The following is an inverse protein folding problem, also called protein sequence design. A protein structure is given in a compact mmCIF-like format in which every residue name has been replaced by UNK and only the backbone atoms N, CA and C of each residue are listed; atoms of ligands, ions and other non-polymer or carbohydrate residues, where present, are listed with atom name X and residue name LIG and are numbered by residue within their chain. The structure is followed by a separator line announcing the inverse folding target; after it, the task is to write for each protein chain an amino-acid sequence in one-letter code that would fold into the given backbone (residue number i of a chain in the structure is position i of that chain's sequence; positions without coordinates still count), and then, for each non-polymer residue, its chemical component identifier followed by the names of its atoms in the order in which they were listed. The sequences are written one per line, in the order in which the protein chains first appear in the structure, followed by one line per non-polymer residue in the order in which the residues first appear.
data_IF_564000560931
#
_entry.id   IF_564000560931
#
_cell.length_a   1.000
_cell.length_b   1.000
_cell.length_c   1.000
_cell.angle_alpha   90.00
_cell.angle_beta   90.00
_cell.angle_gamma   90.00
#
_symmetry.space_group_name_H-M   'P 1'
#
loop_
_entity.id
_entity.type
_entity.pdbx_description
1 polymer ?
#
# COMPACT_ATOMS: atom_id res chain seq x y z
N UNK A 1 -9.08 -2.84 1.18
CA UNK A 1 -7.89 -3.10 0.52
C UNK A 1 -6.73 -3.38 1.38
N UNK A 2 -5.35 -4.22 0.42
CA UNK A 2 -4.38 -4.26 1.03
C UNK A 2 -3.88 -2.97 1.49
N UNK A 3 -2.67 -3.57 3.01
CA UNK A 3 -2.31 -2.49 3.57
C UNK A 3 -0.49 -1.84 2.89
N UNK A 4 -0.66 -0.72 3.48
CA UNK A 4 0.65 -0.52 2.86
C UNK A 4 1.86 -1.48 2.98
N UNK A 5 3.44 -1.43 1.79
CA UNK A 5 4.08 -2.33 2.25
C UNK A 5 5.51 -1.66 1.49
N UNK A 6 6.73 -2.36 1.48
CA UNK A 6 7.99 -2.20 0.76
C UNK A 6 7.99 -3.12 -0.68
N UNK A 7 8.80 -2.51 -1.63
CA UNK A 7 8.39 -2.62 -3.01
C UNK A 7 10.30 -2.37 -3.30
N UNK A 8 10.67 -3.39 -3.45
CA UNK A 8 12.10 -3.90 -4.21
C UNK A 8 11.90 -4.23 -5.73
N UNK A 9 12.80 -4.18 -6.54
CA UNK A 9 13.19 -4.72 -7.73
C UNK A 9 13.40 -6.70 -7.59
N UNK A 10 12.83 -7.13 -8.67
CA UNK A 10 13.58 -8.57 -8.02
C UNK A 10 14.78 -8.69 -7.69
N UNK A 11 15.80 -8.64 -8.50
CA UNK A 11 17.44 -8.00 -8.10
C UNK A 11 17.74 -7.96 -7.61
N UNK A 12 16.92 -7.08 -6.45
CA UNK A 12 17.52 -6.45 -5.02
C UNK A 12 16.89 -6.92 -3.77
N UNK A 13 16.30 -8.03 -4.53
CA UNK A 13 15.09 -8.45 -3.19
C UNK A 13 15.72 -8.76 -1.86
N UNK A 14 17.53 -9.51 -1.97
CA UNK A 14 18.29 -9.72 -1.36
C UNK A 14 18.29 -8.28 -0.02
N UNK A 15 18.27 -7.23 0.05
CA UNK A 15 18.68 -6.27 0.32
C UNK A 15 17.31 -6.24 1.88
N UNK A 16 16.23 -6.97 1.52
CA UNK A 16 15.04 -7.03 2.62
C UNK A 16 15.57 -8.33 3.06
N UNK A 17 16.49 -9.29 3.11
CA UNK A 17 16.14 -10.69 3.36
C UNK A 17 16.68 -10.60 5.47
N UNK A 18 17.63 -9.76 5.35
CA UNK A 18 18.37 -9.68 6.96
C UNK A 18 16.83 -8.88 7.45
N UNK A 19 15.78 -8.75 7.04
CA UNK A 19 14.93 -7.71 8.12
C UNK A 19 13.69 -8.70 7.79
N UNK A 20 13.33 -9.91 6.74
CA UNK A 20 12.20 -10.44 6.46
C UNK A 20 11.84 -11.81 8.20
N UNK A 21 11.00 -11.13 8.51
CA UNK A 21 10.33 -12.38 9.32
C UNK A 21 9.07 -12.95 8.79
N UNK A 22 9.03 -14.29 8.52
CA UNK A 22 7.59 -14.85 8.18
C UNK A 22 7.12 -14.13 6.89
N UNK A 23 7.84 -13.70 6.30
CA UNK A 23 7.53 -13.22 4.96
C UNK A 23 7.03 -11.97 4.98
N UNK A 24 7.54 -11.44 6.28
CA UNK A 24 6.86 -9.96 6.01
C UNK A 24 8.10 -9.34 6.93
N UNK A 25 8.05 -7.71 6.29
CA UNK A 25 9.33 -7.00 6.73
C UNK A 25 9.60 -6.33 7.99
N UNK A 26 10.69 -6.71 8.66
CA UNK A 26 10.71 -5.51 10.40
C UNK A 26 10.93 -4.34 9.56
N UNK A 27 9.83 -3.13 9.19
CA UNK A 27 10.41 -1.92 8.77
C UNK A 27 11.04 -0.98 9.94
N UNK A 28 10.81 -1.31 11.22
CA UNK A 28 12.20 -0.70 12.07
C UNK A 28 13.18 -1.09 12.07
N UNK A 29 13.48 -2.46 12.27
CA UNK A 29 15.35 -3.12 11.70
C UNK A 29 15.86 -2.07 10.61
N UNK A 30 14.80 -2.45 9.43
CA UNK A 30 15.55 -1.50 8.51
C UNK A 30 15.56 -0.59 8.80
N UNK A 31 15.09 0.25 8.89
CA UNK A 31 15.47 1.92 9.05
C UNK A 31 16.52 2.25 10.29
N UNK A 32 16.76 1.18 11.20
CA UNK A 32 17.56 1.10 11.90
C UNK A 32 18.76 0.93 11.26
N UNK A 33 19.14 0.56 10.16
CA UNK A 33 20.48 -0.19 9.49
C UNK A 33 20.88 1.18 8.79
N UNK A 34 22.16 2.02 8.74
CA UNK A 34 22.55 2.72 8.24
C UNK A 34 22.72 3.15 7.16
N UNK A 35 23.13 2.32 6.55
CA UNK A 35 23.53 2.16 4.51
C UNK A 35 21.87 1.78 3.81
N UNK A 36 20.84 1.43 4.25
CA UNK A 36 19.68 1.82 3.87
C UNK A 36 18.94 2.84 3.64
N UNK A 37 18.22 2.73 2.88
CA UNK A 37 16.94 4.07 2.53
C UNK A 37 16.08 3.92 1.67
N UNK A 38 15.02 4.25 2.16
CA UNK A 38 13.61 4.05 2.17
C UNK A 38 12.99 5.01 1.70
N UNK A 39 12.55 4.88 0.29
CA UNK A 39 11.91 6.00 -0.65
C UNK A 39 10.37 6.04 -0.34
N UNK A 40 10.02 7.15 0.24
CA UNK A 40 8.86 8.14 0.96
C UNK A 40 7.96 9.17 -0.26
N UNK A 41 6.72 8.96 -0.11
CA UNK A 41 6.26 9.81 -0.61
C UNK A 41 5.84 11.61 0.51
N UNK A 42 7.12 12.40 0.23
CA UNK A 42 6.48 13.33 1.41
C UNK A 42 4.87 13.78 1.69
N UNK A 43 4.72 13.95 2.80
CA UNK A 43 3.75 14.25 3.63
C UNK A 43 2.45 13.59 2.90
N UNK A 44 2.68 12.16 3.16
CA UNK A 44 1.81 10.96 2.66
C UNK A 44 1.54 10.27 4.31
N UNK A 45 0.36 10.03 4.50
CA UNK A 45 0.12 9.03 5.49
C UNK A 45 0.29 7.68 4.82
N UNK A 46 0.95 6.77 5.35
CA UNK A 46 0.34 5.67 5.39
C UNK A 46 -0.19 4.58 6.13
N UNK A 47 -1.03 5.31 6.72
CA UNK A 47 -1.59 4.76 8.11
C UNK A 47 -0.87 4.72 9.53
N UNK A 48 -1.47 5.16 10.89
CA UNK A 48 -0.99 5.37 11.77
C UNK A 48 0.11 4.16 12.57
N UNK A 49 0.40 2.87 11.83
CA UNK A 49 1.18 2.17 12.58
C UNK A 49 2.58 2.18 11.63
N UNK A 50 2.01 2.39 10.46
CA UNK A 50 3.97 3.00 10.03
C UNK A 50 3.78 4.34 9.44
N UNK A 51 3.55 5.84 9.96
CA UNK A 51 3.51 6.84 10.27
C UNK A 51 4.27 7.13 11.70
N UNK A 52 3.89 6.23 12.49
CA UNK A 52 4.67 6.27 14.04
C UNK A 52 5.86 5.18 14.24
N UNK A 53 6.39 4.55 12.81
CA UNK A 53 7.92 3.96 12.78
C UNK A 53 8.61 5.27 12.03
N UNK A 54 7.54 5.44 11.05
CA UNK A 54 8.64 6.66 10.09
C UNK A 54 8.94 8.27 10.99
N UNK A 55 8.30 8.34 11.76
CA UNK A 55 8.80 9.25 12.59
C UNK A 55 9.85 9.02 13.70
N UNK A 56 9.98 7.65 13.96
CA UNK A 56 10.56 7.68 14.76
C UNK A 56 12.42 7.05 13.91
N UNK A 57 12.13 6.85 12.72
CA UNK A 57 13.30 6.52 11.64
C UNK A 57 14.23 7.90 12.36
N UNK A 58 15.55 7.03 11.77
CA UNK A 58 17.09 8.00 11.92
C UNK A 58 17.13 8.75 11.09
N UNK A 59 17.80 9.68 11.32
CA UNK A 59 18.20 10.78 10.31
C UNK A 59 18.79 10.41 9.27
N UNK A 60 18.12 10.88 7.95
CA UNK A 60 18.70 9.65 6.52
C UNK A 60 17.89 8.62 6.02
N UNK A 61 17.64 7.69 6.89
CA UNK A 61 17.00 6.60 7.02
C UNK A 61 15.69 6.81 5.70
N UNK A 62 14.92 7.61 5.53
CA UNK A 62 14.36 8.02 4.55
C UNK A 62 14.69 8.71 2.97
N UNK A 63 14.00 8.55 1.77
CA UNK A 63 14.44 9.61 0.96
C UNK A 63 12.49 10.13 0.50
N UNK A 64 12.91 11.03 0.95
CA UNK A 64 11.25 11.93 0.53
C UNK A 64 11.28 12.80 -0.64
N UNK A 65 10.22 12.02 -1.38
CA UNK A 65 9.82 12.85 -3.16
C UNK A 65 9.12 13.55 -3.06
N UNK A 66 8.58 14.62 -3.14
CA UNK A 66 7.43 15.97 -3.13
C UNK A 66 7.01 15.82 -3.96
N UNK A 67 5.72 16.30 -4.09
CA UNK A 67 4.88 16.80 -5.84
C UNK A 67 4.10 15.42 -6.64
N UNK A 68 2.94 15.61 -7.49
CA UNK A 68 2.33 15.16 -8.42
C UNK A 68 2.96 13.76 -8.57
N UNK A 69 4.30 13.79 -9.11
CA UNK A 69 4.83 12.53 -10.11
C UNK A 69 6.08 11.79 -8.81
N UNK A 70 5.78 12.43 -7.29
CA UNK A 70 6.69 11.64 -6.55
C UNK A 70 6.98 10.21 -6.31
N UNK A 71 5.82 9.24 -6.23
CA UNK A 71 5.96 8.10 -6.89
C UNK A 71 6.40 7.51 -8.15
N UNK A 72 6.44 7.95 -9.13
CA UNK A 72 6.92 7.90 -10.27
C UNK A 72 8.52 7.97 -10.40
N UNK A 73 8.72 9.53 -9.74
CA UNK A 73 10.17 9.53 -9.37
C UNK A 73 11.12 8.45 -8.92
N UNK A 74 10.45 8.07 -7.42
CA UNK A 74 10.98 7.01 -6.92
C UNK A 74 11.04 5.94 -7.59
N UNK A 75 10.29 5.15 -8.66
CA UNK A 75 9.77 4.04 -9.22
C UNK A 75 11.18 4.01 -10.05
N UNK A 76 11.52 5.34 -10.81
CA UNK A 76 12.97 5.73 -11.29
C UNK A 76 14.18 5.93 -11.06
N UNK A 77 14.16 6.42 -9.84
CA UNK A 77 15.52 5.89 -8.69
C UNK A 77 15.32 4.53 -8.89
N UNK A 78 14.68 3.80 -8.51
CA UNK A 78 14.86 2.37 -8.03
C UNK A 78 15.09 1.46 -9.44
N UNK A 79 14.65 2.10 -10.66
CA UNK A 79 14.98 1.70 -11.99
C UNK A 79 16.46 1.59 -12.22
N UNK A 80 17.16 3.16 -11.93
CA UNK A 80 18.51 3.46 -11.77
C UNK A 80 19.39 3.20 -10.68
N UNK A 81 19.01 2.15 -9.81
CA UNK A 81 19.57 2.08 -8.47
C UNK A 81 20.74 2.54 -7.94
N UNK A 82 19.47 3.70 -8.00
CA UNK A 82 20.00 5.00 -7.04
C UNK A 82 18.92 4.48 -5.55
N UNK A 83 18.27 3.90 -5.62
CA UNK A 83 16.94 3.63 -4.51
C UNK A 83 16.78 2.09 -4.96
N UNK A 84 16.65 1.11 -3.72
CA UNK A 84 16.92 -0.12 -3.58
C UNK A 84 15.30 -0.56 -2.98
N UNK A 85 14.63 0.19 -2.23
CA UNK A 85 13.35 0.32 -1.51
C UNK A 85 12.57 1.34 -1.67
N UNK A 86 11.38 1.38 -1.87
CA UNK A 86 10.18 2.29 -1.53
C UNK A 86 8.94 1.88 -0.97
N UNK A 87 8.61 2.53 -0.44
CA UNK A 87 7.56 2.17 0.59
C UNK A 87 6.05 2.95 -0.08
N UNK A 88 5.09 1.86 0.05
CA UNK A 88 3.84 2.49 -0.34
C UNK A 88 3.07 1.66 -1.43
N UNK A 89 1.25 2.09 -1.54
CA UNK A 89 0.37 1.21 -1.89
C UNK A 89 0.60 0.15 -3.14
N UNK A 90 0.46 -0.86 -3.46
CA UNK A 90 1.14 -2.41 -4.42
C UNK A 90 0.14 -1.95 -5.19
N UNK A 91 -1.05 -1.87 -5.28
CA UNK A 91 -1.80 -1.86 -6.75
C UNK A 91 -1.36 0.01 -7.38
N UNK A 92 -1.37 1.24 -6.35
CA UNK A 92 -0.87 2.27 -6.97
C UNK A 92 0.58 2.32 -7.46
N UNK A 93 1.45 1.69 -7.28
CA UNK A 93 2.73 0.97 -7.71
C UNK A 93 3.04 0.34 -8.99
N UNK A 94 1.92 -0.60 -8.62
CA UNK A 94 1.35 -1.58 -9.63
C UNK A 94 1.11 -0.55 -11.15
N UNK A 95 -0.28 0.19 -11.06
CA UNK A 95 -0.02 1.38 -12.21
C UNK A 95 0.67 2.24 -12.53
N UNK A 96 1.34 2.99 -11.67
CA UNK A 96 2.30 3.67 -12.22
C UNK A 96 3.67 2.67 -12.96
N UNK A 97 4.02 1.47 -12.49
CA UNK A 97 4.92 0.71 -12.88
C UNK A 97 4.23 0.48 -14.78
N UNK A 98 3.27 -0.42 -15.08
CA UNK A 98 2.70 0.10 -16.22
C UNK A 98 3.14 1.05 -17.13
N UNK A 99 2.68 2.58 -16.40
CA UNK A 99 2.83 3.49 -16.92
C UNK A 99 4.15 3.53 -17.35
N UNK A 100 5.23 3.58 -16.44
CA UNK A 100 6.76 3.47 -16.61
C UNK A 100 6.93 2.35 -17.78
N UNK A 101 6.07 1.50 -18.45
CA UNK A 101 6.83 0.51 -19.07
C UNK A 101 7.78 -0.46 -18.31
N UNK A 102 7.53 -0.60 -16.75
CA UNK A 102 8.33 -1.52 -15.82
C UNK A 102 7.54 -2.88 -15.75
N UNK A 103 8.13 -4.13 -16.18
CA UNK A 103 7.04 -5.25 -16.43
C UNK A 103 6.74 -5.73 -14.81
N UNK A 104 5.58 -6.48 -14.86
CA UNK A 104 5.33 -6.53 -13.49
C UNK A 104 6.03 -7.57 -13.00
N UNK A 105 6.90 -8.61 -13.37
CA UNK A 105 7.85 -9.47 -12.55
C UNK A 105 9.14 -8.70 -12.19
N UNK A 106 9.65 -7.43 -12.71
CA UNK A 106 11.02 -6.70 -12.30
C UNK A 106 10.64 -6.46 -10.16
N UNK A 107 8.83 -6.00 -10.45
CA UNK A 107 8.86 -5.33 -9.11
C UNK A 107 8.19 -6.38 -7.85
N UNK A 108 8.71 -6.50 -6.99
CA UNK A 108 8.27 -7.79 -5.44
C UNK A 108 7.84 -6.93 -4.67
N UNK A 109 6.75 -6.95 -3.61
CA UNK A 109 6.43 -6.13 -2.57
C UNK A 109 6.16 -7.19 -1.73
N UNK A 110 6.37 -6.72 -0.59
CA UNK A 110 6.89 -6.99 0.78
C UNK A 110 5.77 -6.53 2.15
N UNK A 111 5.07 -6.87 2.41
CA UNK A 111 3.81 -6.74 3.56
C UNK A 111 5.15 -5.97 4.63
N UNK A 112 4.48 -5.25 5.61
CA UNK A 112 5.26 -4.97 7.01
C UNK A 112 4.99 -5.58 8.07
N UNK A 113 5.53 -5.83 8.46
CA UNK A 113 5.27 -6.95 10.17
C UNK A 113 4.64 -6.18 10.76
N UNK A 114 3.51 -6.44 12.02
CA UNK A 114 2.53 -5.76 12.41
C UNK A 114 1.43 -4.70 12.04
N UNK A 115 1.72 -4.50 10.61
CA UNK A 115 0.82 -3.93 9.67
C UNK A 115 -0.52 -4.48 9.31
N UNK A 116 -1.96 -3.73 9.74
CA UNK A 116 -2.55 -4.80 9.07
C UNK A 116 -2.53 -5.07 7.41
N UNK A 117 -3.07 -6.28 7.36
CA UNK A 117 -3.02 -6.77 5.86
C UNK A 117 -3.79 -6.66 5.04
N UNK A 118 -5.46 -5.99 5.56
CA UNK A 118 -6.28 -5.27 4.84
C UNK A 118 -6.44 -3.76 5.56
N UNK A 119 -6.41 -3.06 4.72
CA UNK A 119 -7.25 -1.91 5.37
C UNK A 119 -8.73 -1.60 4.63
N UNK A 120 -9.89 -0.94 5.67
CA UNK A 120 -10.60 -0.25 5.50
C UNK A 120 -10.51 0.59 4.91
N UNK A 121 -11.48 0.80 3.48
CA UNK A 121 -11.94 1.81 3.22
C UNK A 121 -12.92 3.12 3.00
N UNK A 122 -12.95 4.04 3.62
CA UNK A 122 -14.04 5.21 3.57
C UNK A 122 -14.49 6.39 2.63
N UNK A 123 -15.44 6.67 1.78
CA UNK A 123 -15.93 7.93 1.52
C UNK A 123 -16.23 8.37 2.41
N UNK A 124 -15.35 9.84 2.57
CA UNK A 124 -15.37 10.95 3.24
C UNK A 124 -16.01 11.98 2.39
N UNK A 125 -16.84 12.90 2.97
CA UNK A 125 -16.84 14.44 2.76
C UNK A 125 -17.18 15.53 3.53
N UNK A 126 -17.26 16.26 2.78
CA UNK A 126 -17.19 17.56 3.78
C UNK A 126 -18.14 17.96 4.73
N UNK A 127 -17.99 18.42 6.30
CA UNK A 127 -19.08 17.93 7.21
C UNK A 127 -19.98 19.44 6.97
N UNK A 128 -20.71 19.82 5.94
CA UNK A 128 -22.22 20.54 5.52
C UNK A 128 -23.44 19.86 5.57
N UNK A 129 -24.23 20.26 5.14
CA UNK A 129 -25.74 20.19 4.91
C UNK A 129 -25.42 19.00 3.74
N UNK A 130 -24.99 19.79 2.49
CA UNK A 130 -24.68 18.49 1.42
C UNK A 130 -24.05 17.44 1.52
N UNK A 131 -22.93 17.46 2.01
CA UNK A 131 -21.80 16.55 2.30
C UNK A 131 -22.14 15.42 3.14
N UNK A 132 -23.24 15.49 4.31
CA UNK A 132 -24.16 14.58 5.11
C UNK A 132 -25.10 13.83 4.23
N UNK A 133 -25.64 14.79 3.25
CA UNK A 133 -26.38 14.06 2.61
C UNK A 133 -26.16 13.28 0.94
N UNK A 134 -25.07 13.63 0.96
CA UNK A 134 -24.29 12.94 -0.13
C UNK A 134 -23.82 11.31 0.46
N UNK A 135 -23.30 11.43 1.64
CA UNK A 135 -23.12 10.51 2.59
C UNK A 135 -24.09 9.46 2.83
N UNK A 136 -25.01 10.07 3.40
CA UNK A 136 -26.16 9.47 3.57
C UNK A 136 -26.87 8.51 1.87
N UNK A 137 -26.45 8.78 0.94
CA UNK A 137 -27.19 8.23 -0.06
C UNK A 137 -26.20 7.85 -1.20
N UNK A 138 -24.79 8.00 -0.30
CA UNK A 138 -23.82 6.89 -0.93
C UNK A 138 -23.80 5.39 0.26
N UNK A 139 -24.20 5.90 1.46
CA UNK A 139 -24.61 4.56 2.37
C UNK A 139 -25.70 3.88 1.83
N UNK A 140 -26.69 4.39 1.08
CA UNK A 140 -27.93 3.28 0.57
C UNK A 140 -27.45 2.81 -0.71
N UNK A 141 -26.44 3.21 -1.60
CA UNK A 141 -26.00 2.76 -2.26
C UNK A 141 -25.03 1.55 -2.26
N UNK A 142 -24.66 1.54 -1.34
CA UNK A 142 -23.52 0.23 -1.15
C UNK A 142 -24.12 -0.90 -0.14
N UNK A 143 -25.11 -0.63 0.76
CA UNK A 143 -26.13 -1.58 0.89
C UNK A 143 -26.61 -2.46 -0.03
N UNK A 144 -26.85 -1.48 -1.15
CA UNK A 144 -27.69 -2.35 -2.64
C UNK A 144 -26.72 -2.65 -3.74
N UNK A 145 -25.19 -2.42 -3.49
CA UNK A 145 -24.39 -2.58 -4.93
C UNK A 145 -23.98 -4.01 -4.56
N UNK A 146 -23.83 -5.05 -5.39
CA UNK A 146 -23.40 -6.06 -5.28
C UNK A 146 -21.69 -6.15 -5.04
N UNK A 147 -21.70 -6.40 -3.51
CA UNK A 147 -19.76 -6.30 -3.07
C UNK A 147 -19.08 -7.11 -3.98
N UNK A 148 -19.46 -8.29 -4.29
CA UNK A 148 -18.59 -9.08 -5.40
C UNK A 148 -18.05 -8.73 -6.28
N UNK A 149 -18.92 -7.47 -7.41
CA UNK A 149 -18.43 -7.17 -8.07
C UNK A 149 -16.86 -5.95 -8.19
N UNK A 150 -17.53 -5.49 -7.19
CA UNK A 150 -16.15 -4.63 -6.13
C UNK A 150 -14.67 -5.35 -5.93
N UNK A 151 -15.46 -6.20 -5.70
CA UNK A 151 -14.13 -6.82 -4.76
C UNK A 151 -13.68 -7.65 -6.55
N UNK A 152 -14.11 -7.64 -6.95
CA UNK A 152 -13.55 -9.01 -8.14
C UNK A 152 -12.90 -7.65 -8.69
N UNK A 153 -13.26 -6.55 -9.05
CA UNK A 153 -12.41 -5.18 -9.88
C UNK A 153 -11.21 -4.79 -8.88
N UNK A 154 -11.19 -5.04 -7.26
CA UNK A 154 -10.29 -4.15 -6.51
C UNK A 154 -8.89 -5.67 -6.53
N UNK A 155 -9.35 -7.33 -6.66
CA UNK A 155 -8.54 -7.78 -6.93
C UNK A 155 -7.76 -8.20 -8.05
N UNK A 156 -8.63 -7.99 -9.08
CA UNK A 156 -7.39 -7.56 -10.66
C UNK A 156 -6.44 -6.97 -10.54
N UNK A 157 -6.32 -5.80 -9.19
CA UNK A 157 -5.09 -5.21 -8.68
C UNK A 157 -4.17 -6.12 -8.67
N UNK A 158 -4.29 -7.29 -8.07
CA UNK A 158 -3.54 -7.60 -6.73
C UNK A 158 -2.67 -8.85 -7.42
N UNK A 159 -1.56 -9.62 -7.25
CA UNK A 159 -1.19 -10.87 -7.49
C UNK A 159 -1.90 -11.97 -7.53
N UNK A 160 -2.18 -12.78 -8.46
CA UNK A 160 -2.81 -14.28 -8.73
C UNK A 160 -2.66 -14.58 -7.44
N UNK A 161 -1.50 -14.61 -6.63
CA UNK A 161 -1.31 -15.64 -5.26
C UNK A 161 -2.26 -15.27 -4.19
N UNK A 162 -2.17 -13.43 -3.85
CA UNK A 162 -2.95 -12.50 -3.38
C UNK A 162 -4.64 -12.94 -3.69
N UNK A 163 -5.38 -12.69 -4.49
CA UNK A 163 -6.65 -12.28 -5.21
C UNK A 163 -7.64 -13.39 -4.51
N UNK A 164 -7.29 -15.03 -4.25
CA UNK A 164 -7.97 -15.47 -3.39
C UNK A 164 -8.26 -15.24 -2.11
N UNK A 165 -6.86 -15.30 -1.50
CA UNK A 165 -7.38 -14.70 -0.22
C UNK A 165 -7.65 -13.11 0.24
N UNK A 166 -7.97 -12.53 -0.56
CA UNK A 166 -8.42 -11.25 -0.60
C UNK A 166 -9.96 -11.13 -0.52
N UNK A 167 -10.34 -11.81 -1.67
CA UNK A 167 -11.72 -12.44 -2.08
C UNK A 167 -12.45 -12.91 -0.72
N UNK A 168 -11.51 -14.10 0.18
CA UNK A 168 -12.28 -14.46 1.24
C UNK A 168 -12.90 -13.75 1.90
N UNK A 169 -11.33 -12.83 2.44
CA UNK A 169 -11.72 -11.59 3.51
C UNK A 169 -12.42 -10.46 3.30
N UNK A 170 -12.87 -10.76 2.43
CA UNK A 170 -13.88 -9.67 1.63
C UNK A 170 -15.01 -9.86 1.92
N UNK A 171 -15.52 -11.10 1.19
CA UNK A 171 -16.69 -11.45 1.39
C UNK A 171 -16.72 -11.94 2.92
N UNK A 172 -16.03 -12.26 4.34
CA UNK A 172 -16.24 -12.17 5.55
C UNK A 172 -16.71 -11.19 6.32
N UNK A 173 -15.91 -10.07 5.47
CA UNK A 173 -16.01 -8.68 6.08
C UNK A 173 -17.29 -8.38 5.66
N UNK A 174 -17.98 -8.15 4.40
CA UNK A 174 -19.32 -7.64 4.26
C UNK A 174 -20.40 -8.35 4.72
N UNK A 175 -20.22 -9.84 5.03
CA UNK A 175 -21.28 -10.66 5.69
C UNK A 175 -20.92 -10.22 7.24
N UNK A 176 -20.44 -9.88 7.76
CA UNK A 176 -20.47 -9.20 9.48
C UNK A 176 -21.01 -7.81 9.38
N UNK A 177 -20.61 -7.15 8.44
CA UNK A 177 -21.45 -5.81 8.20
C UNK A 177 -22.89 -5.82 8.17
N UNK A 178 -23.45 -6.77 7.31
CA UNK A 178 -24.95 -7.00 7.21
C UNK A 178 -25.46 -7.64 8.20
N UNK A 179 -24.90 -8.43 8.78
CA UNK A 179 -25.27 -8.80 10.45
C UNK A 179 -25.43 -7.93 11.31
N UNK A 180 -25.12 -6.75 11.27
CA UNK A 180 -24.90 -5.31 12.57
C UNK A 180 -26.14 -4.56 12.03
#
# INVERSE_FOLDING_TARGET
AVGNGLVVRQQDRSVLEPYLVDGEVDLSALLAATDRKVGVVAERSYGEFIDNILHQAPSGALTPHYGNDALTNLLSMQRLGRLQVVLGYWPEIRYQARQAQIAENELEFYPIRGNGKYLSGYVACSDTTQGRQAISEINQLLRTLPHEHLNQLYAAWLDPERQADYLEQARAFFERQAAQ
#
